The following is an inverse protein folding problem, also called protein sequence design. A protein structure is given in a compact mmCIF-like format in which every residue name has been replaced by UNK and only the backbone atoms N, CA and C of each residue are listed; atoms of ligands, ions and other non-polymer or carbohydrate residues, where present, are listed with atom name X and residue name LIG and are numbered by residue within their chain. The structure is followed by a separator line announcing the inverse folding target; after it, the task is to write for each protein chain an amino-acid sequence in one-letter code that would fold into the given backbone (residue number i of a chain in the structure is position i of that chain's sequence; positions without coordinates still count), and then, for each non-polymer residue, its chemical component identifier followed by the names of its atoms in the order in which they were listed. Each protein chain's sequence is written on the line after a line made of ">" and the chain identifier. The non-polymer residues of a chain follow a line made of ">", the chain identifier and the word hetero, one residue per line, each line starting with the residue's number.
data_IF_474909344290
#
_entry.id   IF_474909344290
#
_cell.length_a   1.000
_cell.length_b   1.000
_cell.length_c   1.000
_cell.angle_alpha   90.00
_cell.angle_beta   90.00
_cell.angle_gamma   90.00
#
_symmetry.space_group_name_H-M   'P 1'
#
loop_
_entity.id
_entity.type
_entity.pdbx_description
1 polymer ?
#
# COMPACT_ATOMS: atom_id res chain seq x y z
N UNK A 1 -41.35 20.33 -49.65
CA UNK A 1 -40.60 19.23 -48.52
C UNK A 1 -39.37 18.87 -48.16
N UNK A 2 -38.50 19.05 -47.47
CA UNK A 2 -37.00 19.52 -46.83
C UNK A 2 -37.07 18.27 -45.84
N UNK A 3 -36.48 17.30 -45.95
CA UNK A 3 -35.63 16.79 -44.82
C UNK A 3 -34.77 16.93 -44.01
N UNK A 4 -34.92 17.48 -43.36
CA UNK A 4 -33.74 17.68 -42.43
C UNK A 4 -33.25 16.16 -41.78
N UNK A 5 -31.73 15.84 -41.95
CA UNK A 5 -31.51 14.99 -41.58
C UNK A 5 -30.77 15.51 -39.94
N UNK A 6 -30.85 15.20 -38.89
CA UNK A 6 -30.56 15.48 -37.94
C UNK A 6 -28.94 14.40 -37.82
N UNK A 7 -28.10 14.67 -37.98
CA UNK A 7 -26.99 13.98 -37.16
C UNK A 7 -26.47 14.14 -35.62
N UNK A 8 -26.81 13.02 -35.28
CA UNK A 8 -26.55 13.12 -34.07
C UNK A 8 -24.98 12.77 -33.99
N UNK A 9 -24.45 13.29 -33.58
CA UNK A 9 -22.89 13.47 -33.23
C UNK A 9 -22.73 12.54 -31.87
N UNK A 10 -22.34 11.09 -31.51
CA UNK A 10 -22.06 10.68 -30.91
C UNK A 10 -20.91 10.85 -30.16
N UNK A 11 -20.49 11.48 -29.38
CA UNK A 11 -19.44 11.73 -28.37
C UNK A 11 -18.94 10.75 -27.80
N UNK A 12 -18.31 9.85 -28.80
CA UNK A 12 -17.64 8.53 -27.66
C UNK A 12 -16.67 9.04 -26.41
N UNK A 13 -17.61 9.31 -25.94
CA UNK A 13 -16.31 9.28 -24.65
C UNK A 13 -15.14 8.52 -24.34
N UNK A 14 -14.27 8.05 -24.81
CA UNK A 14 -12.93 7.10 -24.48
C UNK A 14 -12.95 7.33 -23.12
N UNK A 15 -13.31 6.19 -22.32
CA UNK A 15 -13.26 5.74 -21.08
C UNK A 15 -11.81 5.45 -21.17
N UNK A 16 -10.11 6.06 -21.12
CA UNK A 16 -9.13 5.69 -21.10
C UNK A 16 -9.00 5.37 -19.39
N UNK A 17 -8.93 3.75 -19.41
CA UNK A 17 -8.57 3.80 -17.65
C UNK A 17 -7.56 4.38 -17.29
N UNK A 18 -8.02 5.19 -16.39
CA UNK A 18 -6.95 5.69 -15.85
C UNK A 18 -5.47 4.91 -14.98
N UNK A 19 -4.46 4.61 -15.28
CA UNK A 19 -3.76 3.55 -14.90
C UNK A 19 -3.27 4.10 -13.92
N UNK A 20 -3.66 3.37 -12.56
CA UNK A 20 -3.04 3.69 -11.29
C UNK A 20 -1.70 3.73 -11.20
N UNK A 21 -1.62 4.37 -9.91
CA UNK A 21 0.23 4.76 -9.65
C UNK A 21 0.71 3.23 -9.31
N UNK A 22 0.11 1.81 -9.22
CA UNK A 22 0.69 0.99 -8.72
C UNK A 22 1.06 -0.10 -10.26
N UNK A 23 -0.06 0.81 -11.21
CA UNK A 23 0.25 -0.11 -12.50
C UNK A 23 1.21 0.78 -13.33
N UNK A 24 1.98 1.73 -12.60
CA UNK A 24 3.54 2.44 -13.53
C UNK A 24 4.83 1.20 -13.98
N UNK A 25 4.34 1.31 -15.35
CA UNK A 25 5.60 0.30 -15.69
C UNK A 25 7.04 -0.04 -15.18
N UNK A 26 7.49 1.58 -14.79
CA UNK A 26 8.78 1.78 -13.86
C UNK A 26 8.83 1.23 -12.50
N UNK A 27 7.53 0.75 -11.74
CA UNK A 27 7.91 -0.49 -10.64
C UNK A 27 8.06 -1.78 -11.25
N UNK A 28 8.40 -2.25 -12.18
CA UNK A 28 8.66 -3.31 -12.67
C UNK A 28 10.37 -3.28 -12.61
N UNK A 29 10.88 -2.51 -13.62
CA UNK A 29 12.21 -2.58 -12.70
C UNK A 29 12.72 -2.18 -11.50
N UNK A 30 12.34 -1.05 -10.71
CA UNK A 30 12.59 -1.03 -9.14
C UNK A 30 12.50 -1.73 -8.86
N UNK A 31 11.43 -3.09 -8.45
CA UNK A 31 10.87 -4.05 -7.32
C UNK A 31 12.31 -5.30 -8.28
N UNK A 32 12.62 -5.41 -9.51
CA UNK A 32 13.74 -6.10 -9.64
C UNK A 32 14.66 -5.73 -9.74
N UNK A 33 15.35 -4.12 -9.09
CA UNK A 33 16.21 -3.86 -8.40
C UNK A 33 16.50 -3.79 -6.95
N UNK A 34 15.10 -3.77 -6.16
CA UNK A 34 15.22 -4.07 -5.07
C UNK A 34 15.20 -5.28 -4.33
N UNK A 35 14.86 -6.25 -5.06
CA UNK A 35 14.75 -8.06 -4.70
C UNK A 35 16.69 -7.88 -4.95
N UNK A 36 16.97 -7.31 -5.24
CA UNK A 36 18.60 -7.75 -5.41
C UNK A 36 19.55 -6.51 -4.47
N UNK A 37 18.56 -6.08 -3.71
CA UNK A 37 19.61 -4.92 -2.77
C UNK A 37 19.55 -5.41 -1.40
N UNK A 38 20.55 -6.09 -1.52
CA UNK A 38 20.68 -6.79 0.09
C UNK A 38 20.67 -5.78 0.95
N UNK A 39 21.77 -4.67 0.85
CA UNK A 39 22.28 -3.59 1.60
C UNK A 39 20.66 -2.39 2.05
N UNK A 40 20.53 -2.08 2.92
CA UNK A 40 20.06 -0.84 3.08
C UNK A 40 20.35 0.29 1.93
N UNK A 41 21.52 0.73 2.16
CA UNK A 41 22.13 1.83 1.57
C UNK A 41 22.04 2.01 0.11
N UNK A 42 21.72 0.58 -0.49
CA UNK A 42 21.59 0.19 -2.02
C UNK A 42 19.88 0.24 -2.47
N UNK A 43 18.91 -0.38 -0.75
CA UNK A 43 17.35 0.04 -1.29
C UNK A 43 17.29 1.03 -0.93
N UNK A 44 17.63 2.03 0.07
CA UNK A 44 16.90 3.20 0.29
C UNK A 44 16.39 3.99 -1.15
N UNK A 45 17.15 4.63 -2.20
CA UNK A 45 17.22 5.13 -3.43
C UNK A 45 15.92 4.80 -3.97
N UNK A 46 16.40 3.27 -4.10
CA UNK A 46 15.01 2.58 -4.72
C UNK A 46 13.80 2.63 -4.28
N UNK A 47 14.06 2.53 -3.05
CA UNK A 47 12.48 2.61 -2.26
C UNK A 47 11.80 4.05 -2.50
N UNK A 48 12.94 5.30 -1.85
CA UNK A 48 12.48 6.34 -2.37
C UNK A 48 11.77 6.61 -3.67
N UNK A 49 11.85 5.97 -4.74
CA UNK A 49 11.07 6.02 -6.17
C UNK A 49 10.26 5.34 -6.20
N UNK A 50 9.90 4.05 -5.51
CA UNK A 50 8.92 3.22 -5.41
C UNK A 50 7.80 4.01 -4.91
N UNK A 51 8.28 4.31 -3.67
CA UNK A 51 7.20 5.26 -2.38
C UNK A 51 6.97 6.70 -3.09
N UNK A 52 7.95 7.06 -4.25
CA UNK A 52 7.51 8.41 -4.78
C UNK A 52 6.41 8.16 -6.26
N UNK A 53 6.39 6.79 -6.76
CA UNK A 53 5.70 6.37 -7.51
C UNK A 53 4.23 6.50 -6.58
N UNK A 54 4.29 5.59 -5.69
CA UNK A 54 3.20 4.89 -5.11
C UNK A 54 1.89 6.46 -4.60
N UNK A 55 3.03 7.15 -3.97
CA UNK A 55 2.06 8.82 -3.22
C UNK A 55 1.82 9.50 -4.79
N UNK A 56 1.75 9.23 -5.75
CA UNK A 56 1.19 10.07 -7.07
C UNK A 56 -0.12 9.66 -7.46
N UNK A 57 -0.71 11.05 -7.21
CA UNK A 57 -2.27 10.51 -7.55
C UNK A 57 -2.85 11.68 -8.88
N UNK A 58 -3.25 10.62 -9.97
CA UNK A 58 -4.15 11.33 -10.87
C UNK A 58 -4.71 12.68 -10.52
N UNK A 59 -5.64 12.63 -9.28
CA UNK A 59 -6.54 13.68 -9.08
C UNK A 59 -6.43 14.82 -8.35
N UNK A 60 -5.58 16.03 -8.58
CA UNK A 60 -5.70 16.91 -7.87
C UNK A 60 -5.86 17.06 -6.63
N UNK A 61 -7.40 16.81 -6.15
CA UNK A 61 -7.87 16.75 -5.11
C UNK A 61 -8.00 15.70 -4.36
N UNK A 62 -7.37 14.75 -5.02
CA UNK A 62 -7.13 13.28 -4.38
C UNK A 62 -5.35 13.48 -3.54
N UNK A 63 -4.42 14.32 -4.58
CA UNK A 63 -3.01 14.90 -4.22
C UNK A 63 -3.45 15.63 -2.90
N UNK A 64 -4.35 16.58 -2.96
CA UNK A 64 -3.89 17.84 -1.76
C UNK A 64 -4.61 16.70 -0.31
N UNK A 65 -5.33 16.09 -0.60
CA UNK A 65 -5.96 15.29 0.01
C UNK A 65 -5.12 14.59 1.04
N UNK A 66 -4.29 13.85 0.48
CA UNK A 66 -3.24 12.84 0.79
C UNK A 66 -1.65 13.74 1.65
N UNK A 67 -1.79 14.62 0.86
CA UNK A 67 -0.66 15.63 1.38
C UNK A 67 -1.23 16.30 2.83
N UNK A 68 -2.14 16.86 2.65
CA UNK A 68 -2.59 17.41 3.80
C UNK A 68 -3.10 16.36 5.41
N UNK A 69 -3.46 15.10 4.99
CA UNK A 69 -3.62 13.85 5.36
C UNK A 69 -1.99 13.16 6.21
N UNK A 70 -1.38 13.30 5.31
CA UNK A 70 0.40 13.06 5.86
C UNK A 70 0.71 14.27 6.65
N UNK A 71 0.96 15.14 6.26
CA UNK A 71 1.29 16.32 7.48
C UNK A 71 0.37 16.36 9.10
N UNK A 72 -1.05 16.01 9.01
CA UNK A 72 -1.78 16.51 9.93
C UNK A 72 -1.04 15.33 10.83
N UNK A 73 -1.36 13.80 10.36
CA UNK A 73 -0.06 12.31 10.72
C UNK A 73 0.99 12.49 11.37
N UNK A 74 2.07 13.39 10.89
CA UNK A 74 3.16 14.06 11.04
C UNK A 74 3.30 15.19 12.39
N UNK A 75 1.90 15.38 12.75
CA UNK A 75 1.85 16.49 13.52
C UNK A 75 1.00 15.38 14.88
N UNK A 76 0.78 14.62 14.30
CA UNK A 76 0.18 13.23 15.49
C UNK A 76 -1.29 13.49 15.52
N UNK A 77 -2.04 14.27 14.76
CA UNK A 77 -3.36 14.69 14.72
C UNK A 77 -4.19 12.99 13.80
N UNK A 78 -3.73 11.97 14.69
CA UNK A 78 -4.30 11.02 13.92
C UNK A 78 -5.85 10.68 13.51
N UNK A 79 -6.49 10.91 14.21
CA UNK A 79 -8.47 11.38 13.73
C UNK A 79 -8.09 12.27 12.68
N UNK A 80 -8.05 13.50 12.36
CA UNK A 80 -8.00 14.06 11.24
C UNK A 80 -7.42 13.58 10.05
N UNK A 81 -5.99 13.06 10.02
CA UNK A 81 -5.47 12.22 8.92
C UNK A 81 -6.56 11.02 8.60
N UNK A 82 -6.52 10.32 9.13
CA UNK A 82 -7.72 9.22 9.17
C UNK A 82 -9.11 9.61 8.54
N UNK A 83 -9.88 10.89 9.45
CA UNK A 83 -10.68 11.44 8.22
C UNK A 83 -10.33 11.47 6.63
N UNK A 84 -8.96 12.03 6.49
CA UNK A 84 -9.26 12.50 5.30
C UNK A 84 -7.95 11.58 4.43
N UNK A 85 -7.81 10.71 4.97
CA UNK A 85 -7.51 9.05 4.20
C UNK A 85 -9.15 8.38 3.86
N UNK A 86 -9.88 8.42 4.76
CA UNK A 86 -11.14 7.96 4.16
C UNK A 86 -11.69 8.69 3.28
N UNK A 87 -11.75 10.25 3.18
CA UNK A 87 -11.93 10.81 2.19
C UNK A 87 -11.62 10.32 0.82
N UNK A 88 -10.34 10.26 1.08
CA UNK A 88 -9.36 9.99 -0.43
C UNK A 88 -9.71 8.30 -1.15
N UNK A 89 -9.81 7.42 -0.09
CA UNK A 89 -9.83 5.77 -0.36
C UNK A 89 -11.33 5.99 -1.23
N UNK A 90 -12.67 7.02 -0.55
CA UNK A 90 -14.08 7.00 -0.86
C UNK A 90 -13.73 7.56 -2.51
N UNK A 91 -13.06 8.57 -2.95
CA UNK A 91 -12.79 9.42 -3.99
C UNK A 91 -12.10 8.58 -5.21
N UNK A 92 -10.89 7.66 -4.65
CA UNK A 92 -10.12 7.01 -5.56
C UNK A 92 -9.68 5.89 -4.71
N UNK A 93 -10.73 4.53 -5.00
CA UNK A 93 -10.92 3.34 -4.05
C UNK A 93 -9.92 2.54 -4.85
N UNK A 94 -9.31 2.87 -6.36
CA UNK A 94 -7.89 2.17 -6.76
C UNK A 94 -6.67 2.88 -5.99
N UNK A 95 -6.25 3.36 -5.26
CA UNK A 95 -5.38 3.85 -5.00
C UNK A 95 -4.41 3.61 -3.45
N UNK A 96 -3.74 2.55 -3.82
CA UNK A 96 -3.41 1.83 -3.31
C UNK A 96 -2.89 2.12 -1.97
N UNK A 97 -1.90 3.31 -2.13
CA UNK A 97 -1.33 4.49 -0.94
C UNK A 97 -2.38 4.51 0.32
N UNK A 98 -3.03 5.08 -0.63
CA UNK A 98 -4.38 6.02 0.45
C UNK A 98 -4.71 4.77 1.34
N UNK A 99 -5.05 3.60 0.72
CA UNK A 99 -5.55 2.34 1.98
C UNK A 99 -4.43 1.80 2.73
N UNK A 100 -3.21 1.78 2.44
CA UNK A 100 -2.06 1.52 3.56
C UNK A 100 -2.08 2.59 4.58
N UNK A 101 -2.14 4.09 4.08
CA UNK A 101 -2.01 5.13 5.02
C UNK A 101 -3.25 4.84 6.17
N UNK A 102 -4.40 4.52 5.57
CA UNK A 102 -5.59 4.30 6.32
C UNK A 102 -5.43 3.10 7.22
N UNK A 103 -4.75 1.97 7.02
CA UNK A 103 -4.26 0.98 7.73
C UNK A 103 -3.31 1.19 8.85
N UNK A 104 -2.43 2.34 8.59
CA UNK A 104 -1.18 2.87 9.48
C UNK A 104 -1.88 3.66 11.29
N UNK A 105 -2.45 4.02 10.06
CA UNK A 105 -3.76 5.09 10.99
C UNK A 105 -4.60 4.27 12.13
N UNK A 106 -5.38 3.25 11.42
CA UNK A 106 -6.20 2.79 12.30
C UNK A 106 -5.80 1.55 13.12
N UNK A 107 -4.86 1.36 12.87
CA UNK A 107 -3.52 0.44 13.80
C UNK A 107 -3.21 1.02 15.13
N UNK A 108 -2.37 2.65 14.99
CA UNK A 108 -2.11 3.56 15.95
C UNK A 108 -3.14 3.53 16.75
N UNK A 109 -4.78 4.10 16.49
CA UNK A 109 -6.00 3.33 17.08
C UNK A 109 -5.95 2.53 17.65
N UNK A 110 -5.73 1.09 17.57
CA UNK A 110 -6.07 0.05 18.16
C UNK A 110 -6.76 -0.88 17.41
N UNK A 111 -7.38 -0.35 16.33
CA UNK A 111 -8.70 -0.69 15.21
C UNK A 111 -8.48 -2.17 14.48
N UNK A 112 -7.33 -2.86 14.96
CA UNK A 112 -7.01 -4.25 14.39
C UNK A 112 -7.93 -4.41 13.17
N UNK A 113 -8.95 -4.38 13.32
CA UNK A 113 -9.53 -5.43 12.45
C UNK A 113 -10.26 -4.41 11.30
N UNK A 114 -9.95 -3.41 11.48
CA UNK A 114 -10.18 -1.99 10.21
C UNK A 114 -9.11 -1.84 9.75
N UNK A 115 -7.36 -2.01 10.47
CA UNK A 115 -6.19 -2.04 9.81
C UNK A 115 -6.46 -3.25 8.82
N UNK A 116 -6.49 -4.54 9.21
CA UNK A 116 -6.67 -5.31 8.51
C UNK A 116 -7.24 -5.32 7.26
N UNK A 117 -8.52 -4.79 7.56
CA UNK A 117 -9.33 -4.65 5.94
C UNK A 117 -8.83 -3.55 5.13
N UNK A 118 -8.34 -2.57 5.18
CA UNK A 118 -7.03 -1.33 4.71
C UNK A 118 -6.02 -2.39 3.94
N UNK A 119 -5.36 -2.73 5.01
CA UNK A 119 -3.72 -3.64 4.16
C UNK A 119 -4.28 -4.89 3.36
N UNK A 120 -5.96 -5.35 3.32
CA UNK A 120 -5.97 -6.52 2.86
C UNK A 120 -6.42 -5.76 0.93
N UNK A 121 -6.77 -4.16 1.18
CA UNK A 121 -7.44 -4.04 0.04
C UNK A 121 -6.43 -3.17 -0.20
N UNK A 122 -5.25 -2.97 0.01
CA UNK A 122 -3.87 -2.31 -0.43
C UNK A 122 -3.52 -3.51 -1.06
N UNK A 123 -2.99 -4.52 -0.66
CA UNK A 123 -2.67 -5.94 -1.27
C UNK A 123 -3.35 -6.02 -2.31
N UNK A 124 -4.72 -6.33 -2.99
CA UNK A 124 -5.50 -6.72 -3.78
C UNK A 124 -5.34 -5.73 -4.68
N UNK A 125 -4.61 -4.49 -4.23
CA UNK A 125 -4.52 -3.32 -5.49
C UNK A 125 -3.13 -3.24 -5.71
N UNK A 126 -1.96 -3.45 -4.86
CA UNK A 126 -0.59 -3.96 -5.28
C UNK A 126 0.24 -5.25 -4.29
N UNK A 127 -0.21 -6.07 -4.91
CA UNK A 127 0.33 -7.61 -4.13
C UNK A 127 2.44 -7.45 -3.90
N UNK A 128 2.79 -6.18 -4.37
CA UNK A 128 3.99 -6.06 -4.19
C UNK A 128 4.34 -5.05 -2.89
N UNK A 129 3.51 -4.61 -2.48
CA UNK A 129 3.33 -3.48 -0.94
C UNK A 129 3.85 -3.94 0.41
N UNK A 130 5.44 -3.90 -0.23
CA UNK A 130 6.11 -4.73 1.07
C UNK A 130 5.65 -4.34 2.56
N UNK A 131 5.39 -2.93 2.76
CA UNK A 131 5.48 -2.82 3.63
C UNK A 131 3.98 -2.78 4.40
N UNK A 132 2.78 -2.98 3.75
CA UNK A 132 1.94 -3.48 4.05
C UNK A 132 1.64 -5.22 4.57
N UNK A 133 2.80 -5.83 3.63
CA UNK A 133 2.74 -7.39 4.02
C UNK A 133 3.54 -7.28 5.00
N UNK A 134 4.68 -6.44 5.71
CA UNK A 134 5.10 -6.29 6.82
C UNK A 134 4.16 -5.81 8.08
N UNK A 135 3.25 -4.68 7.70
CA UNK A 135 2.53 -4.56 8.89
C UNK A 135 1.28 -5.63 9.13
N UNK A 136 1.22 -6.54 8.16
CA UNK A 136 -0.27 -7.62 8.00
C UNK A 136 0.65 -8.45 8.93
N UNK A 137 1.70 -8.69 8.83
CA UNK A 137 2.93 -9.67 9.64
C UNK A 137 2.64 -9.49 10.89
N UNK A 138 3.06 -8.17 11.43
CA UNK A 138 2.96 -7.61 12.98
C UNK A 138 1.90 -7.38 13.12
N UNK A 139 0.78 -7.47 12.68
CA UNK A 139 -0.69 -7.86 13.28
C UNK A 139 -1.01 -9.48 12.95
N UNK A 140 -0.46 -9.82 13.04
CA UNK A 140 -1.29 -11.28 12.96
C UNK A 140 -0.12 -11.91 14.00
N UNK A 141 1.11 -11.52 14.00
CA UNK A 141 1.64 -11.83 15.43
C UNK A 141 1.14 -11.57 17.07
N UNK A 142 0.65 -10.64 17.02
CA UNK A 142 0.12 -9.72 17.65
C UNK A 142 -1.51 -10.44 18.16
N UNK A 143 -1.82 -11.03 17.29
CA UNK A 143 -3.04 -12.18 17.33
C UNK A 143 -2.80 -13.21 17.32
N UNK A 144 -0.99 -13.72 17.72
CA UNK A 144 -1.14 -15.05 17.90
C UNK A 144 -1.00 -16.13 16.56
N UNK A 145 -1.28 -15.59 15.64
CA UNK A 145 -1.04 -16.01 14.34
C UNK A 145 0.57 -16.58 13.98
N UNK A 146 1.12 -16.64 14.59
CA UNK A 146 2.95 -16.78 14.35
C UNK A 146 2.98 -17.31 12.75
N UNK A 147 2.00 -18.54 12.36
CA UNK A 147 2.46 -19.15 11.05
C UNK A 147 1.93 -17.90 9.50
N UNK A 148 0.44 -17.24 10.37
CA UNK A 148 0.62 -16.16 9.20
C UNK A 148 1.31 -15.28 9.16
N UNK A 149 1.79 -14.88 10.07
CA UNK A 149 2.66 -13.84 10.62
C UNK A 149 3.74 -14.07 9.59
N UNK A 150 4.66 -15.41 10.13
CA UNK A 150 5.53 -15.41 9.11
C UNK A 150 5.69 -15.60 7.94
N UNK A 151 4.59 -16.08 7.67
CA UNK A 151 3.94 -15.81 5.82
C UNK A 151 4.18 -14.78 5.41
N UNK A 152 3.87 -13.62 5.85
CA UNK A 152 3.51 -12.01 5.79
C UNK A 152 5.08 -11.42 5.70
N UNK A 153 5.23 -12.19 6.36
CA UNK A 153 7.06 -11.12 6.84
C UNK A 153 7.99 -12.09 5.69
N UNK A 154 7.90 -12.97 5.08
CA UNK A 154 8.70 -13.97 4.43
C UNK A 154 8.37 -13.67 2.98
N UNK A 155 7.25 -13.05 2.55
CA UNK A 155 5.97 -12.60 1.56
C UNK A 155 7.60 -11.04 1.68
N UNK A 156 7.01 -10.23 2.10
CA UNK A 156 7.52 -8.80 2.48
C UNK A 156 9.77 -8.78 2.10
N UNK A 157 9.77 -9.97 2.40
CA UNK A 157 11.43 -10.32 2.28
C UNK A 157 11.61 -10.65 1.26
N UNK A 158 10.90 -11.38 0.39
CA UNK A 158 11.15 -11.72 -0.67
C UNK A 158 10.95 -10.76 -2.23
N UNK A 159 10.64 -9.68 -1.72
CA UNK A 159 10.02 -8.51 -2.39
C UNK A 159 11.51 -7.33 -1.61
N UNK A 160 11.24 -7.06 -0.58
CA UNK A 160 12.44 -6.36 -0.12
C UNK A 160 13.48 -6.54 0.38
N UNK A 161 14.34 -7.89 0.42
CA UNK A 161 15.21 -8.29 1.24
C UNK A 161 16.07 -7.27 2.50
N UNK A 162 15.94 -5.90 2.50
CA UNK A 162 16.43 -5.23 3.01
C UNK A 162 16.44 -4.77 3.93
N UNK A 163 14.98 -5.21 4.89
CA UNK A 163 14.20 -5.21 5.71
C UNK A 163 14.66 -5.81 6.64
N UNK A 164 15.40 -5.19 7.65
CA UNK A 164 16.48 -5.66 8.84
C UNK A 164 15.06 -5.98 10.05
N UNK A 165 14.43 -5.21 10.24
CA UNK A 165 13.86 -5.05 11.42
C UNK A 165 12.54 -6.68 10.56
N UNK A 166 11.70 -6.34 9.88
CA UNK A 166 11.31 -7.44 9.71
C UNK A 166 12.07 -9.25 9.33
N UNK A 167 13.36 -9.28 9.03
CA UNK A 167 13.94 -10.39 9.21
C UNK A 167 14.53 -11.03 10.15
N UNK A 168 14.53 -10.25 11.44
CA UNK A 168 14.51 -10.69 12.74
C UNK A 168 13.42 -11.11 13.20
N UNK A 169 12.63 -10.35 12.86
CA UNK A 169 10.87 -10.54 13.70
C UNK A 169 10.41 -11.85 13.08
N UNK A 170 10.81 -12.16 12.00
CA UNK A 170 10.39 -13.49 10.49
C UNK A 170 11.59 -14.86 11.41
N UNK A 171 12.57 -14.64 11.83
CA UNK A 171 13.69 -14.87 12.19
C UNK A 171 13.32 -15.81 14.29
N UNK A 172 12.77 -15.09 14.62
CA UNK A 172 11.83 -14.96 16.17
C UNK A 172 10.61 -16.07 15.92
N UNK A 173 9.86 -15.76 14.99
CA UNK A 173 9.21 -16.13 14.69
C UNK A 173 9.01 -17.96 14.04
N UNK A 174 10.18 -18.26 13.64
CA UNK A 174 10.77 -19.47 12.95
C UNK A 174 11.35 -20.60 14.29
N UNK A 175 11.95 -19.38 14.91
CA UNK A 175 12.37 -19.87 16.77
C UNK A 175 11.07 -20.90 16.90
N UNK A 176 10.28 -19.66 17.22
CA UNK A 176 9.08 -20.25 18.13
C UNK A 176 8.45 -21.22 17.55
N UNK A 177 7.67 -21.83 16.64
CA UNK A 177 6.92 -22.35 15.94
C UNK A 177 8.29 -23.44 15.80
N UNK A 178 9.36 -23.56 15.75
CA UNK A 178 10.27 -25.05 15.95
C UNK A 178 10.03 -25.59 17.38
N UNK A 179 10.25 -24.60 18.16
CA UNK A 179 10.24 -24.76 19.73
C UNK A 179 8.95 -25.56 19.96
N UNK A 180 7.64 -25.15 19.59
CA UNK A 180 6.84 -25.97 19.73
C UNK A 180 6.29 -27.22 19.09
N UNK A 181 6.73 -27.74 18.05
CA UNK A 181 7.04 -28.96 17.93
C UNK A 181 7.89 -30.31 18.54
N UNK A 182 8.79 -29.64 19.78
CA UNK A 182 9.04 -30.39 20.90
C UNK A 182 7.95 -30.99 21.58
#
# INVERSE_FOLDING_TARGET
>A
MAMIRTLAAAVLLAFWPAVAAQDDPRLNDLFAALAKAKDAAIAAPIEGEIWAIWAESKSPTTALLTERGTLLFEAGDVDRALTLFRTVTALTPDFAEAWHRMAVLESERGETAAAMTALRRTLELEPRHYAALAALGGILESLGDDKAALAAFDAALAINPSLEDVRQQAKVLRRRIEGDRI
#
